data_IF_760838631652
#
_entry.id   IF_760838631652
#
_cell.length_a   1.000
_cell.length_b   1.000
_cell.length_c   1.000
_cell.angle_alpha   90.00
_cell.angle_beta   90.00
_cell.angle_gamma   90.00
#
_symmetry.space_group_name_H-M   'P 1'
#
loop_
_entity.id
_entity.type
_entity.pdbx_description
1 polymer ?
#
# COMPACT_ATOMS: atom_id res chain seq x y z
N UNK A 1 -20.42 35.54 19.94
CA UNK A 1 -19.89 36.76 18.90
C UNK A 1 -19.37 35.69 17.63
N UNK A 2 -20.34 35.43 16.69
CA UNK A 2 -19.74 34.66 15.43
C UNK A 2 -18.79 34.98 14.70
N UNK A 3 -17.76 34.04 14.31
CA UNK A 3 -17.25 34.38 13.23
C UNK A 3 -17.27 32.96 12.15
N UNK A 4 -18.31 33.47 10.97
CA UNK A 4 -18.61 32.17 9.85
C UNK A 4 -17.16 32.58 9.02
N UNK A 5 -16.25 31.50 9.02
CA UNK A 5 -15.50 30.68 7.96
C UNK A 5 -15.93 31.11 6.43
N UNK A 6 -15.67 31.56 5.63
CA UNK A 6 -15.87 31.45 3.73
C UNK A 6 -15.36 30.32 3.57
N UNK A 7 -15.91 29.19 3.25
CA UNK A 7 -15.82 28.26 2.52
C UNK A 7 -15.31 29.01 0.57
N UNK A 8 -14.39 28.65 0.49
CA UNK A 8 -14.26 29.09 -1.30
C UNK A 8 -14.28 27.82 -2.05
N UNK A 9 -14.86 28.00 -2.63
CA UNK A 9 -15.29 26.66 -3.51
C UNK A 9 -14.30 26.90 -5.26
N UNK A 10 -12.99 26.46 -5.13
CA UNK A 10 -12.65 26.66 -6.82
C UNK A 10 -13.02 25.27 -7.48
N UNK A 11 -13.77 25.56 -8.63
CA UNK A 11 -14.32 24.86 -9.48
C UNK A 11 -12.99 24.51 -10.46
N UNK A 12 -12.71 23.50 -10.18
CA UNK A 12 -12.44 22.07 -11.37
C UNK A 12 -11.92 22.42 -12.64
N UNK A 13 -11.77 22.37 -13.62
CA UNK A 13 -12.18 22.74 -15.04
C UNK A 13 -11.51 21.26 -15.63
N UNK A 14 -12.84 20.42 -16.21
CA UNK A 14 -12.88 19.22 -17.01
C UNK A 14 -12.61 19.51 -18.50
N UNK A 15 -10.75 18.98 -18.38
CA UNK A 15 -10.02 18.98 -19.59
C UNK A 15 -10.57 17.82 -20.19
N UNK A 16 -11.45 17.67 -21.52
CA UNK A 16 -11.57 16.28 -22.07
C UNK A 16 -10.11 16.13 -23.14
N UNK A 17 -9.40 15.44 -23.07
CA UNK A 17 -8.09 15.56 -24.09
C UNK A 17 -8.54 13.80 -24.89
N UNK A 18 -8.79 14.38 -26.20
CA UNK A 18 -8.91 13.22 -27.13
C UNK A 18 -7.69 13.04 -27.69
N UNK A 19 -7.44 11.19 -27.66
CA UNK A 19 -6.19 10.37 -27.68
C UNK A 19 -5.53 10.84 -29.62
N UNK A 20 -4.62 11.29 -29.84
CA UNK A 20 -3.89 10.92 -30.64
C UNK A 20 -2.89 9.85 -30.47
N UNK A 21 -3.02 8.53 -30.97
CA UNK A 21 -2.20 6.99 -31.18
C UNK A 21 -0.98 7.91 -32.00
N UNK A 22 0.24 7.56 -31.79
CA UNK A 22 1.33 6.75 -32.55
C UNK A 22 1.78 5.60 -32.40
N UNK A 23 1.28 4.85 -32.93
CA UNK A 23 2.23 3.66 -33.22
C UNK A 23 3.84 3.30 -33.37
N UNK A 24 4.15 2.88 -32.32
CA UNK A 24 5.39 2.15 -32.44
C UNK A 24 4.88 0.63 -32.47
N UNK A 25 5.79 -0.45 -33.31
CA UNK A 25 5.59 -1.85 -33.43
C UNK A 25 6.45 -2.53 -32.27
N UNK A 26 6.22 -3.23 -31.41
CA UNK A 26 6.46 -3.97 -30.48
C UNK A 26 5.94 -4.81 -30.08
N UNK A 27 6.02 -6.49 -29.57
CA UNK A 27 5.15 -7.00 -29.32
C UNK A 27 5.12 -7.29 -27.52
N UNK A 28 3.97 -5.85 -27.77
CA UNK A 28 3.44 -5.72 -26.36
C UNK A 28 1.98 -6.35 -26.16
N UNK A 29 1.28 -6.81 -25.26
CA UNK A 29 0.12 -7.02 -24.64
C UNK A 29 -0.46 -5.76 -24.96
N UNK A 30 -1.94 -5.17 -25.44
CA UNK A 30 -2.18 -4.21 -25.68
C UNK A 30 -2.70 -3.33 -24.12
N UNK A 31 -2.39 -2.70 -24.03
CA UNK A 31 -2.73 -1.77 -22.60
C UNK A 31 -4.24 -1.82 -22.71
N UNK A 32 -4.76 -2.54 -21.73
CA UNK A 32 -6.50 -2.37 -21.43
C UNK A 32 -6.67 -1.21 -21.21
N UNK A 33 -8.06 -0.53 -21.75
CA UNK A 33 -8.22 0.68 -22.24
C UNK A 33 -9.18 0.85 -20.71
N UNK A 34 -8.79 1.74 -19.91
CA UNK A 34 -9.10 1.88 -18.73
C UNK A 34 -10.38 2.95 -19.14
N UNK A 35 -11.63 2.75 -18.23
CA UNK A 35 -13.19 3.65 -17.77
C UNK A 35 -12.70 4.50 -16.42
N UNK A 36 -13.52 5.12 -16.16
CA UNK A 36 -13.73 5.75 -14.71
C UNK A 36 -11.83 6.55 -14.51
N UNK A 37 -11.40 6.77 -15.48
CA UNK A 37 -9.96 7.48 -15.30
C UNK A 37 -10.04 9.03 -14.34
N UNK A 38 -9.26 8.95 -13.65
CA UNK A 38 -8.66 10.07 -12.29
C UNK A 38 -7.78 9.76 -12.54
N UNK A 39 -7.00 11.39 -12.18
CA UNK A 39 -5.68 11.98 -12.49
C UNK A 39 -5.33 13.15 -10.65
N UNK A 40 -4.39 12.26 -10.26
CA UNK A 40 -3.95 12.78 -9.12
C UNK A 40 -2.59 13.32 -9.22
N UNK A 41 -2.26 14.65 -9.02
CA UNK A 41 -0.69 15.11 -9.04
C UNK A 41 -0.18 15.50 -7.57
N UNK A 42 1.04 15.09 -7.39
CA UNK A 42 1.47 16.00 -5.70
C UNK A 42 1.43 17.55 -6.34
N UNK A 43 1.46 18.08 -4.64
CA UNK A 43 1.40 19.67 -4.96
C UNK A 43 1.96 20.40 -5.35
N UNK A 44 3.85 19.57 -5.74
CA UNK A 44 4.82 20.08 -6.70
C UNK A 44 4.64 19.68 -8.15
N UNK A 45 3.24 19.13 -8.47
CA UNK A 45 3.49 18.38 -9.51
C UNK A 45 4.22 17.49 -10.61
N UNK A 46 5.50 17.17 -9.34
CA UNK A 46 6.27 15.90 -10.16
C UNK A 46 5.87 14.43 -10.42
N UNK A 47 5.16 13.94 -8.94
CA UNK A 47 4.74 13.35 -9.32
C UNK A 47 2.95 13.00 -9.93
N UNK A 48 2.30 11.91 -10.28
CA UNK A 48 1.54 11.87 -11.13
C UNK A 48 1.03 10.25 -10.66
N UNK A 49 -0.31 10.59 -10.27
CA UNK A 49 -1.01 8.94 -10.25
C UNK A 49 -2.10 8.56 -10.66
N UNK A 50 -2.15 8.19 -11.65
CA UNK A 50 -3.58 7.66 -12.43
C UNK A 50 -4.32 6.21 -12.12
N UNK A 51 -5.41 7.02 -11.52
CA UNK A 51 -6.40 5.49 -11.10
C UNK A 51 -7.40 4.97 -12.47
N UNK A 52 -8.00 3.74 -12.65
CA UNK A 52 -8.96 3.56 -13.51
C UNK A 52 -9.61 2.01 -13.21
N UNK A 53 -10.46 1.63 -13.96
CA UNK A 53 -11.39 0.41 -14.13
C UNK A 53 -10.79 -0.20 -15.12
N UNK A 54 -10.68 -1.25 -15.15
CA UNK A 54 -10.29 -2.80 -16.08
C UNK A 54 -11.83 -2.65 -17.20
N UNK A 55 -11.65 -3.39 -17.79
CA UNK A 55 -12.77 -3.89 -18.46
C UNK A 55 -13.54 -5.09 -17.68
N UNK A 56 -12.73 -5.42 -16.98
CA UNK A 56 -13.30 -7.03 -16.09
C UNK A 56 -13.72 -6.05 -14.72
N UNK A 57 -13.53 -5.08 -14.88
CA UNK A 57 -13.91 -4.06 -13.13
C UNK A 57 -12.90 -3.76 -12.30
N UNK A 58 -11.60 -4.66 -12.61
CA UNK A 58 -10.81 -4.17 -11.59
C UNK A 58 -10.19 -3.28 -11.95
N UNK A 59 -9.97 -2.64 -10.64
CA UNK A 59 -9.31 -1.08 -10.32
C UNK A 59 -8.15 -1.57 -10.09
N UNK A 60 -7.20 -0.46 -10.88
CA UNK A 60 -5.47 -0.11 -11.38
C UNK A 60 -5.21 1.08 -10.80
N UNK A 61 -4.09 1.31 -10.69
CA UNK A 61 -3.35 2.39 -10.79
C UNK A 61 -1.82 2.45 -11.29
N UNK A 62 -1.35 3.68 -11.48
CA UNK A 62 0.00 3.73 -12.02
C UNK A 62 0.57 4.68 -11.31
N UNK A 63 2.09 4.89 -11.58
CA UNK A 63 2.31 6.10 -10.68
C UNK A 63 3.97 6.68 -11.78
N UNK A 64 3.82 7.63 -12.08
CA UNK A 64 5.09 8.54 -12.99
C UNK A 64 5.56 9.93 -11.78
N UNK A 65 7.11 9.84 -12.34
CA UNK A 65 7.60 10.88 -11.84
C UNK A 65 7.79 11.59 -12.82
N UNK A 66 7.38 12.63 -13.21
CA UNK A 66 7.28 13.51 -14.94
C UNK A 66 6.73 12.48 -15.79
N UNK A 67 7.96 12.44 -17.06
CA UNK A 67 7.72 12.02 -17.82
C UNK A 67 7.81 10.43 -17.53
N UNK A 68 8.61 9.62 -16.60
CA UNK A 68 9.24 8.33 -15.87
C UNK A 68 7.87 7.65 -15.47
N UNK A 69 7.57 6.38 -16.11
CA UNK A 69 6.97 5.18 -15.23
C UNK A 69 7.76 4.64 -13.93
N UNK A 70 7.39 5.17 -12.57
CA UNK A 70 8.22 4.39 -11.87
C UNK A 70 6.99 3.08 -11.39
N UNK A 71 5.00 3.20 -11.31
CA UNK A 71 4.66 1.63 -11.70
C UNK A 71 3.91 2.08 -12.66
N UNK A 72 3.96 0.90 -13.45
CA UNK A 72 2.75 1.05 -14.27
C UNK A 72 1.52 0.22 -14.16
N UNK A 73 0.40 0.32 -14.61
CA UNK A 73 -0.77 -0.17 -14.44
C UNK A 73 -0.83 -1.42 -13.99
N UNK A 74 -1.04 -1.56 -12.45
CA UNK A 74 -0.98 -2.44 -10.89
C UNK A 74 -2.49 -2.78 -10.88
N UNK A 75 -3.04 -3.83 -10.44
CA UNK A 75 -4.27 -4.31 -9.52
C UNK A 75 -4.40 -3.96 -8.23
N UNK A 76 -5.83 -3.15 -8.13
CA UNK A 76 -5.77 -3.73 -6.93
C UNK A 76 -6.56 -4.38 -5.89
N UNK A 77 -6.91 -4.56 -4.98
CA UNK A 77 -8.30 -5.35 -4.16
C UNK A 77 -7.81 -6.71 -3.56
N UNK A 78 -8.80 -8.04 -3.28
CA UNK A 78 -8.74 -8.47 -2.40
C UNK A 78 -9.20 -10.00 -2.86
N UNK A 79 -8.50 -10.99 -2.65
CA UNK A 79 -9.62 -12.65 -2.28
C UNK A 79 -9.65 -12.50 -0.95
N UNK A 80 -11.13 -12.65 -0.85
CA UNK A 80 -11.43 -12.82 0.42
C UNK A 80 -12.32 -14.12 0.76
N UNK A 81 -12.94 -14.67 1.95
CA UNK A 81 -13.62 -15.33 2.65
C UNK A 81 -14.55 -14.91 3.24
N UNK A 82 -16.23 -15.81 2.73
CA UNK A 82 -17.23 -15.11 3.15
C UNK A 82 -16.99 -15.07 4.98
N UNK A 83 -17.86 -13.95 4.78
CA UNK A 83 -18.84 -13.76 6.26
C UNK A 83 -18.89 -14.75 8.06
N UNK A 84 -17.80 -14.50 8.81
CA UNK A 84 -18.04 -15.29 9.88
C UNK A 84 -19.09 -15.53 10.32
N UNK A 85 -20.14 -16.21 10.21
CA UNK A 85 -21.18 -15.62 11.36
C UNK A 85 -20.48 -16.07 12.66
N UNK A 86 -20.62 -15.10 13.70
CA UNK A 86 -20.21 -14.81 15.00
C UNK A 86 -20.66 -16.20 15.33
N UNK A 87 -19.55 -17.40 15.86
CA UNK A 87 -19.82 -18.40 16.51
C UNK A 87 -20.23 -18.09 17.71
N UNK A 88 -21.48 -18.55 18.19
CA UNK A 88 -21.76 -18.00 19.38
C UNK A 88 -21.12 -19.28 20.38
N UNK A 89 -19.68 -19.02 20.88
CA UNK A 89 -18.56 -20.10 21.57
C UNK A 89 -19.32 -20.28 23.44
N UNK A 90 -19.87 -21.48 23.03
CA UNK A 90 -20.07 -22.22 24.04
C UNK A 90 -19.10 -23.17 24.85
N UNK A 91 -18.43 -22.53 25.70
CA UNK A 91 -17.72 -23.50 26.62
C UNK A 91 -17.96 -24.69 27.02
N UNK A 92 -17.53 -25.77 26.22
CA UNK A 92 -17.81 -27.68 26.76
C UNK A 92 -17.96 -27.96 25.51
N UNK A 93 -18.67 -27.65 23.99
CA UNK A 93 -18.44 -28.32 23.27
C UNK A 93 -17.69 -28.86 22.28
N UNK A 94 -17.01 -29.54 22.05
CA UNK A 94 -16.08 -30.54 21.01
C UNK A 94 -16.51 -29.88 19.45
N UNK A 95 -17.33 -29.35 19.16
CA UNK A 95 -17.45 -29.64 17.64
C UNK A 95 -17.39 -28.14 17.33
N UNK A 96 -16.66 -26.74 18.13
CA UNK A 96 -16.23 -25.53 17.38
C UNK A 96 -15.62 -25.45 16.21
N UNK A 97 -15.36 -26.31 15.39
CA UNK A 97 -14.83 -26.53 14.41
C UNK A 97 -14.95 -26.40 12.72
N UNK A 98 -16.56 -26.21 13.34
CA UNK A 98 -16.64 -26.78 11.56
C UNK A 98 -16.83 -24.64 10.91
N UNK A 99 -15.86 -24.59 10.39
CA UNK A 99 -15.56 -23.31 9.84
C UNK A 99 -16.14 -23.32 8.23
N UNK A 100 -17.38 -22.62 8.09
CA UNK A 100 -18.35 -22.75 7.48
C UNK A 100 -17.27 -22.90 5.69
N UNK A 101 -17.33 -23.72 5.14
CA UNK A 101 -16.90 -23.76 4.00
C UNK A 101 -16.86 -23.40 2.67
N UNK A 102 -17.39 -21.89 3.56
CA UNK A 102 -17.79 -21.02 2.13
C UNK A 102 -16.54 -20.64 1.05
N UNK A 103 -16.55 -20.89 -0.37
CA UNK A 103 -15.62 -20.55 -1.19
C UNK A 103 -15.36 -19.29 -0.82
N UNK A 104 -13.82 -18.90 -1.13
CA UNK A 104 -13.03 -17.64 -1.54
C UNK A 104 -14.07 -16.95 -2.83
N UNK A 105 -14.54 -15.46 -2.47
CA UNK A 105 -14.89 -14.86 -3.15
C UNK A 105 -14.01 -13.57 -3.69
N UNK A 106 -13.67 -13.21 -5.39
CA UNK A 106 -13.13 -12.10 -5.62
C UNK A 106 -13.78 -10.89 -5.36
N UNK A 107 -12.92 -10.11 -4.47
CA UNK A 107 -13.29 -8.31 -4.38
C UNK A 107 -11.98 -7.53 -5.02
N UNK A 108 -11.96 -7.92 -6.36
CA UNK A 108 -10.72 -7.38 -7.07
C UNK A 108 -11.26 -7.17 -8.37
N UNK A 109 -12.64 -7.32 -8.83
CA UNK A 109 -13.08 -7.70 -10.10
C UNK A 109 -14.53 -6.99 -9.93
N UNK A 110 -15.08 -6.46 -11.28
CA UNK A 110 -16.77 -6.69 -10.94
C UNK A 110 -16.63 -5.12 -10.32
N UNK A 111 -15.97 -4.54 -10.22
CA UNK A 111 -16.21 -2.90 -9.40
C UNK A 111 -16.33 -1.68 -10.78
N UNK A 112 -17.38 -0.72 -9.81
CA UNK A 112 -17.73 0.45 -10.86
C UNK A 112 -17.54 1.86 -9.45
N UNK A 113 -16.92 2.83 -10.00
CA UNK A 113 -17.13 3.80 -9.54
C UNK A 113 -18.87 4.62 -9.14
N UNK A 114 -18.37 4.38 -8.01
CA UNK A 114 -19.63 5.18 -7.15
C UNK A 114 -20.24 6.72 -7.00
N UNK A 115 -18.74 6.94 -6.01
CA UNK A 115 -18.45 8.45 -5.99
C UNK A 115 -16.53 8.28 -6.58
N UNK A 116 -16.30 9.68 -6.54
CA UNK A 116 -14.90 10.13 -6.20
C UNK A 116 -14.87 11.86 -5.20
N UNK A 117 -14.44 11.82 -4.39
CA UNK A 117 -13.77 12.50 -3.76
C UNK A 117 -11.99 12.81 -3.36
N UNK A 118 -11.87 14.46 -3.76
CA UNK A 118 -11.02 14.92 -3.90
C UNK A 118 -10.29 16.30 -2.38
N UNK A 119 -9.46 16.17 -2.33
CA UNK A 119 -8.82 17.20 -1.25
C UNK A 119 -7.77 17.74 -1.35
N UNK A 120 -7.15 18.77 -1.11
CA UNK A 120 -5.88 18.88 -0.73
C UNK A 120 -5.33 19.39 0.84
N UNK A 121 -4.34 19.37 1.23
CA UNK A 121 -4.51 19.12 2.58
C UNK A 121 -2.78 19.71 3.09
N UNK A 122 -2.76 20.77 4.03
CA UNK A 122 -1.80 21.34 4.20
C UNK A 122 -1.85 22.24 5.80
N UNK A 123 -1.19 21.29 6.76
CA UNK A 123 -0.92 21.28 8.15
C UNK A 123 0.46 21.20 8.25
N UNK A 124 0.71 21.80 9.47
CA UNK A 124 2.32 21.58 10.28
C UNK A 124 2.30 21.27 11.93
N UNK A 125 2.29 19.94 12.52
CA UNK A 125 2.01 19.71 13.34
C UNK A 125 3.62 19.46 13.71
N UNK A 126 3.38 18.64 15.37
CA UNK A 126 4.64 18.78 15.94
C UNK A 126 4.96 17.67 16.34
N UNK A 127 5.59 16.61 16.37
CA UNK A 127 5.84 15.19 17.12
C UNK A 127 6.07 15.02 18.39
N UNK A 128 5.62 14.43 19.04
CA UNK A 128 6.03 14.02 20.61
C UNK A 128 7.27 14.09 21.27
N UNK A 129 8.11 13.29 19.55
CA UNK A 129 9.89 13.32 20.07
C UNK A 129 10.17 13.16 18.31
N UNK A 130 11.52 13.24 18.42
CA UNK A 130 12.22 12.93 17.56
C UNK A 130 13.03 14.16 17.19
N UNK A 131 13.75 13.87 16.00
CA UNK A 131 15.24 14.94 15.35
C UNK A 131 14.36 16.39 14.85
N UNK A 132 12.87 16.46 13.95
CA UNK A 132 11.91 17.28 14.04
C UNK A 132 11.32 17.88 15.48
N UNK A 133 11.18 19.29 15.37
CA UNK A 133 10.56 20.16 16.57
C UNK A 133 8.86 20.26 15.34
N UNK A 134 9.22 20.55 14.01
CA UNK A 134 7.66 20.50 13.34
C UNK A 134 7.86 19.89 12.34
N UNK A 135 6.81 19.24 11.76
CA UNK A 135 6.63 18.29 10.59
C UNK A 135 5.63 18.84 9.57
N UNK A 136 5.89 19.44 8.33
CA UNK A 136 4.77 19.70 7.72
C UNK A 136 3.92 18.36 7.02
N UNK A 137 3.11 18.15 6.60
CA UNK A 137 1.87 17.40 6.36
C UNK A 137 0.87 17.76 5.20
N UNK A 138 1.78 18.08 3.58
CA UNK A 138 0.95 18.27 2.40
C UNK A 138 0.81 17.40 1.48
N UNK A 139 -0.31 17.01 0.92
CA UNK A 139 -1.27 16.16 -0.12
C UNK A 139 -1.93 16.66 -0.71
N UNK A 140 -2.17 15.91 -2.30
CA UNK A 140 -3.81 15.93 -2.76
C UNK A 140 -3.69 14.95 -2.56
N UNK A 141 -5.03 14.30 -2.08
CA UNK A 141 -6.19 13.36 -1.62
C UNK A 141 -6.99 12.81 -2.94
N UNK A 142 -7.02 11.63 -3.06
CA UNK A 142 -8.41 11.15 -4.30
C UNK A 142 -8.93 9.71 -3.15
N UNK A 143 -10.10 9.66 -2.97
CA UNK A 143 -10.73 8.80 -2.54
C UNK A 143 -11.95 8.29 -3.58
N UNK A 144 -11.40 7.25 -3.69
CA UNK A 144 -11.86 6.02 -5.35
C UNK A 144 -13.06 5.59 -4.43
N UNK A 145 -14.41 5.86 -4.22
CA UNK A 145 -15.78 4.72 -3.63
C UNK A 145 -16.13 4.04 -4.88
N UNK A 146 -16.09 2.59 -4.63
CA UNK A 146 -16.35 1.55 -5.59
C UNK A 146 -17.27 0.73 -5.06
N UNK A 147 -18.30 0.24 -5.95
CA UNK A 147 -19.66 -0.75 -5.18
C UNK A 147 -19.37 -2.13 -6.51
N UNK A 148 -18.86 -3.24 -5.94
CA UNK A 148 -18.92 -4.59 -6.16
C UNK A 148 -20.56 -5.13 -7.08
N UNK A 149 -20.24 -5.08 -8.58
CA UNK A 149 -21.82 -5.09 -9.20
C UNK A 149 -22.48 -6.25 -8.53
N UNK A 150 -21.90 -7.80 -8.45
CA UNK A 150 -22.36 -8.69 -8.40
C UNK A 150 -22.51 -9.25 -6.69
N UNK A 151 -22.36 -8.54 -6.00
CA UNK A 151 -22.47 -8.33 -4.22
C UNK A 151 -22.73 -7.52 -3.45
N UNK A 152 -23.02 -6.00 -4.50
CA UNK A 152 -23.79 -4.90 -3.61
C UNK A 152 -22.65 -4.71 -2.33
N UNK A 153 -21.41 -5.01 -2.67
CA UNK A 153 -20.35 -4.34 -1.54
C UNK A 153 -19.65 -3.59 -1.80
N UNK A 154 -19.31 -2.68 -0.76
CA UNK A 154 -18.14 -1.28 -0.71
C UNK A 154 -16.89 -1.04 -0.61
N UNK A 155 -16.52 -0.55 -1.35
CA UNK A 155 -14.57 -0.08 -1.06
C UNK A 155 -14.41 0.91 -1.05
N UNK A 156 -13.73 2.08 -0.49
CA UNK A 156 -12.70 2.61 -0.52
C UNK A 156 -10.96 2.30 -1.47
N UNK A 157 -10.95 3.09 -2.30
CA UNK A 157 -9.69 3.16 -1.75
C UNK A 157 -8.99 4.35 -2.14
N UNK A 158 -8.05 4.87 -1.10
CA UNK A 158 -7.43 6.36 -0.67
C UNK A 158 -6.28 6.07 -0.76
N UNK A 159 -5.62 7.24 -1.77
CA UNK A 159 -4.60 7.74 -2.32
C UNK A 159 -3.83 9.25 -1.47
N UNK A 160 -3.11 9.42 -1.20
CA UNK A 160 -2.48 10.74 -0.52
C UNK A 160 -1.30 10.40 -2.25
N UNK A 161 -0.95 11.35 -2.55
CA UNK A 161 -0.01 12.23 -3.16
C UNK A 161 0.91 13.16 -2.43
N UNK A 162 2.47 12.91 -1.95
CA UNK A 162 2.89 13.87 -1.33
C UNK A 162 3.59 14.76 -2.52
N UNK A 163 5.16 14.99 -1.78
CA UNK A 163 6.10 15.85 -3.18
C UNK A 163 7.41 14.35 -3.44
N UNK A 164 7.02 13.86 -1.82
CA UNK A 164 7.99 12.85 -1.87
C UNK A 164 7.35 11.11 -2.44
N UNK A 165 6.06 10.95 -2.10
CA UNK A 165 6.02 9.48 -2.41
C UNK A 165 4.33 9.19 -2.55
N UNK A 166 3.81 8.92 -2.98
CA UNK A 166 2.07 7.97 -2.34
C UNK A 166 2.24 7.23 -1.69
N UNK A 167 0.67 7.40 -0.86
CA UNK A 167 0.47 6.49 0.35
C UNK A 167 -1.08 6.04 -0.42
N UNK A 168 -1.20 4.49 -0.61
CA UNK A 168 -2.88 4.28 -0.42
C UNK A 168 -2.96 2.86 0.31
N UNK A 169 -4.75 3.68 0.81
CA UNK A 169 -4.84 2.21 1.75
C UNK A 169 -6.24 1.72 1.06
N UNK A 170 -7.37 0.85 1.51
CA UNK A 170 -8.79 0.18 1.58
C UNK A 170 -8.70 0.28 2.80
N UNK A 171 -10.49 1.18 2.50
CA UNK A 171 -11.21 1.49 3.72
C UNK A 171 -13.09 0.64 3.55
N UNK A 172 -13.10 -0.33 4.58
CA UNK A 172 -14.12 -0.72 4.01
C UNK A 172 -15.43 -0.29 5.02
N UNK A 173 -16.60 0.45 4.86
CA UNK A 173 -17.28 0.92 5.24
C UNK A 173 -18.20 -0.53 6.24
N UNK A 174 -19.09 0.07 7.32
CA UNK A 174 -19.90 -0.55 7.93
C UNK A 174 -20.97 -0.97 6.79
N UNK A 175 -21.68 -2.26 6.63
CA UNK A 175 -22.18 -2.53 5.69
C UNK A 175 -22.84 -3.91 5.57
N UNK A 176 -24.26 -3.87 5.27
CA UNK A 176 -25.10 -5.10 5.04
C UNK A 176 -24.21 -6.55 4.63
N UNK A 177 -24.17 -7.84 5.54
CA UNK A 177 -23.12 -8.84 4.69
C UNK A 177 -22.02 -8.84 4.83
N UNK A 178 -20.86 -7.67 5.17
CA UNK A 178 -19.87 -8.04 5.43
C UNK A 178 -19.25 -6.87 6.90
N UNK A 179 -20.06 -7.63 8.00
CA UNK A 179 -19.52 -7.58 9.48
C UNK A 179 -18.40 -8.45 9.68
N UNK A 180 -18.18 -9.35 9.40
CA UNK A 180 -16.99 -9.69 9.59
C UNK A 180 -16.09 -10.78 8.48
N UNK A 181 -14.91 -10.20 8.34
CA UNK A 181 -14.38 -10.94 6.70
C UNK A 181 -13.26 -11.45 7.18
N UNK A 182 -12.61 -12.47 6.01
CA UNK A 182 -11.30 -13.10 6.26
C UNK A 182 -10.69 -12.76 5.28
N UNK A 183 -9.75 -12.37 5.17
CA UNK A 183 -8.62 -12.07 3.79
C UNK A 183 -7.95 -13.07 3.84
N UNK A 184 -8.21 -13.68 2.42
CA UNK A 184 -7.09 -14.79 2.05
C UNK A 184 -5.75 -13.90 1.33
N UNK A 185 -6.03 -13.27 0.18
CA UNK A 185 -4.90 -12.73 -0.08
C UNK A 185 -5.50 -11.14 -0.63
N UNK A 186 -4.52 -10.19 -0.51
CA UNK A 186 -3.81 -8.62 -0.83
C UNK A 186 -3.66 -8.97 -2.46
N UNK A 187 -4.83 -8.18 -3.50
CA UNK A 187 -4.40 -8.39 -4.22
C UNK A 187 -3.35 -7.22 -5.34
N UNK A 188 -2.98 -6.05 -4.33
CA UNK A 188 -2.08 -5.22 -4.56
C UNK A 188 -0.95 -5.33 -5.57
N UNK A 189 -1.10 -5.12 -6.74
CA UNK A 189 0.74 -5.27 -7.42
C UNK A 189 1.45 -3.41 -7.68
N UNK A 190 2.37 -4.17 -7.94
CA UNK A 190 3.52 -3.29 -8.10
C UNK A 190 4.53 -3.49 -9.14
N UNK A 191 3.67 -3.18 -10.76
CA UNK A 191 4.58 -3.11 -11.37
C UNK A 191 5.46 -2.36 -12.21
N UNK A 192 6.51 -2.35 -11.95
CA UNK A 192 7.84 -1.84 -11.89
C UNK A 192 8.07 -1.41 -13.50
N UNK A 193 8.10 0.17 -13.31
CA UNK A 193 8.78 0.79 -15.05
C UNK A 193 10.11 -0.08 -15.71
N UNK A 194 10.70 -0.53 -14.67
CA UNK A 194 12.06 -1.20 -15.08
C UNK A 194 12.58 -1.98 -14.68
N UNK A 195 13.73 -2.46 -15.32
CA UNK A 195 14.03 -3.41 -14.37
C UNK A 195 15.39 -3.05 -13.15
N UNK A 196 15.04 -2.37 -11.94
CA UNK A 196 15.85 -1.83 -11.24
C UNK A 196 16.92 -1.71 -10.61
N UNK A 197 18.33 -1.41 -10.15
CA UNK A 197 18.78 -1.88 -8.85
C UNK A 197 18.26 -2.02 -7.52
N UNK A 198 18.18 -2.67 -7.11
CA UNK A 198 17.62 -3.37 -5.72
C UNK A 198 18.22 -3.65 -4.64
N UNK A 199 18.55 -2.74 -3.56
CA UNK A 199 18.73 -3.28 -1.87
C UNK A 199 17.92 -3.95 -1.20
N UNK A 200 17.80 -5.16 -1.13
CA UNK A 200 17.21 -6.35 -0.63
C UNK A 200 17.33 -7.76 0.02
N UNK A 201 16.94 -8.09 0.89
CA UNK A 201 16.99 -9.29 1.64
C UNK A 201 16.01 -10.41 1.51
N UNK A 202 15.91 -11.48 1.32
CA UNK A 202 15.10 -12.37 0.91
C UNK A 202 13.83 -12.01 2.22
N UNK A 203 12.65 -12.49 1.44
CA UNK A 203 10.99 -12.25 2.01
C UNK A 203 10.91 -13.77 3.15
N UNK A 204 11.01 -13.15 4.49
CA UNK A 204 11.04 -14.19 5.72
C UNK A 204 9.58 -13.62 6.58
N UNK A 205 8.89 -14.38 6.66
CA UNK A 205 7.62 -14.04 7.74
C UNK A 205 8.17 -14.30 9.21
N UNK A 206 9.21 -15.11 9.52
CA UNK A 206 10.25 -15.35 10.80
C UNK A 206 10.59 -13.98 11.59
N UNK A 207 11.63 -14.02 10.54
CA UNK A 207 13.14 -13.22 10.59
C UNK A 207 13.40 -11.92 9.51
N UNK A 208 14.20 -10.83 9.75
CA UNK A 208 14.84 -10.11 8.92
C UNK A 208 16.21 -10.01 8.80
N UNK A 209 16.83 -11.09 9.58
CA UNK A 209 17.99 -11.31 9.61
C UNK A 209 19.13 -11.90 8.57
N UNK A 210 18.95 -11.32 7.83
CA UNK A 210 19.79 -11.61 6.54
C UNK A 210 21.21 -10.46 6.33
N UNK A 211 21.85 -10.57 5.22
CA UNK A 211 22.27 -9.71 4.66
C UNK A 211 22.20 -9.08 3.29
N UNK A 212 22.29 -7.87 2.81
CA UNK A 212 21.62 -7.04 2.10
C UNK A 212 22.51 -7.63 0.85
N UNK A 213 21.73 -7.86 -0.15
CA UNK A 213 21.84 -8.41 -1.79
C UNK A 213 21.62 -7.00 -2.71
N UNK A 214 22.80 -6.13 -2.88
CA UNK A 214 22.15 -5.82 -4.53
C UNK A 214 22.18 -6.27 -6.32
N UNK A 215 21.32 -6.06 -6.54
CA UNK A 215 21.43 -6.65 -8.04
C UNK A 215 19.95 -5.98 -8.87
N UNK A 216 20.21 -6.14 -9.85
CA UNK A 216 19.21 -5.98 -11.11
C UNK A 216 17.75 -6.69 -10.04
N UNK A 217 16.23 -6.41 -10.28
CA UNK A 217 15.37 -6.81 -9.79
C UNK A 217 15.52 -8.59 -10.48
N UNK A 218 15.43 -8.42 -11.94
CA UNK A 218 15.45 -9.66 -12.93
C UNK A 218 16.30 -10.53 -12.45
N UNK A 219 17.67 -10.46 -11.41
CA UNK A 219 18.35 -10.98 -10.87
C UNK A 219 18.25 -11.76 -9.31
N UNK A 220 17.03 -11.22 -8.66
CA UNK A 220 16.57 -11.75 -7.73
C UNK A 220 16.40 -13.21 -7.31
N UNK A 221 16.11 -13.95 -7.81
CA UNK A 221 15.73 -15.47 -8.42
C UNK A 221 17.04 -16.10 -8.26
N UNK A 222 17.82 -15.83 -9.37
CA UNK A 222 19.27 -16.41 -9.52
C UNK A 222 20.02 -16.57 -8.40
N UNK A 223 19.84 -15.25 -7.32
CA UNK A 223 20.76 -14.79 -6.04
C UNK A 223 19.93 -15.25 -4.75
N UNK A 224 19.03 -15.82 -4.90
CA UNK A 224 18.08 -15.81 -3.56
C UNK A 224 19.32 -16.98 -2.93
N UNK A 225 19.36 -18.42 -3.42
CA UNK A 225 20.41 -19.11 -2.82
C UNK A 225 21.88 -18.31 -2.27
N UNK A 226 22.04 -17.59 -2.50
CA UNK A 226 23.60 -16.79 -2.41
C UNK A 226 23.09 -15.70 -1.27
N UNK A 227 22.43 -15.20 -1.34
CA UNK A 227 21.37 -14.53 0.00
C UNK A 227 21.29 -15.01 1.30
N UNK A 228 20.98 -16.50 1.45
CA UNK A 228 20.90 -17.12 2.43
C UNK A 228 22.35 -17.13 3.10
N UNK A 229 22.28 -16.68 4.16
CA UNK A 229 23.78 -17.09 5.32
C UNK A 229 23.85 -18.49 5.97
N UNK A 230 22.76 -19.22 5.79
CA UNK A 230 22.77 -20.81 6.37
C UNK A 230 22.87 -20.76 7.76
N UNK A 231 21.91 -19.58 8.08
CA UNK A 231 21.36 -20.03 9.48
C UNK A 231 19.97 -20.59 9.48
N UNK A 232 19.74 -21.12 11.19
CA UNK A 232 18.78 -22.32 10.71
C UNK A 232 17.47 -21.37 11.00
N UNK A 233 17.23 -20.46 11.24
CA UNK A 233 16.28 -19.71 11.62
C UNK A 233 15.61 -18.96 10.07
N UNK A 234 16.31 -19.35 8.86
CA UNK A 234 16.29 -18.24 7.57
C UNK A 234 15.08 -19.32 6.60
N UNK A 235 13.95 -19.43 6.88
CA UNK A 235 12.45 -19.78 6.50
C UNK A 235 12.40 -18.93 4.84
N UNK A 236 12.82 -18.39 3.93
CA UNK A 236 12.72 -17.39 2.82
C UNK A 236 10.89 -18.21 1.91
N UNK A 237 9.81 -17.73 1.79
CA UNK A 237 8.32 -18.00 1.98
C UNK A 237 7.99 -18.24 0.24
N UNK A 238 9.70 -17.81 -0.30
CA UNK A 238 9.93 -17.91 -2.14
C UNK A 238 11.30 -17.73 -2.50
N UNK A 239 11.40 -17.92 -3.58
CA UNK A 239 12.49 -17.64 -4.60
C UNK A 239 12.55 -16.41 -4.97
N UNK A 240 11.45 -15.59 -5.33
CA UNK A 240 11.41 -13.92 -5.78
C UNK A 240 10.74 -13.40 -4.71
N UNK A 241 10.70 -13.75 -3.48
CA UNK A 241 10.22 -13.29 -2.28
C UNK A 241 11.43 -12.05 -1.69
N UNK A 242 10.86 -11.13 -1.32
CA UNK A 242 11.61 -9.81 -0.99
C UNK A 242 11.27 -9.54 0.38
N UNK A 243 11.98 -9.08 1.50
CA UNK A 243 11.29 -7.58 2.79
C UNK A 243 11.21 -6.65 2.20
N UNK A 244 9.86 -5.88 2.75
CA UNK A 244 9.87 -4.34 2.95
C UNK A 244 10.43 -3.87 4.23
N UNK A 245 11.10 -2.95 4.35
CA UNK A 245 10.72 -1.85 2.70
C UNK A 245 12.17 -2.57 1.79
N UNK A 246 11.74 -2.22 0.47
CA UNK A 246 12.51 -2.64 -0.93
C UNK A 246 13.31 -1.31 -1.18
N UNK A 247 14.03 -1.13 -1.19
CA UNK A 247 14.94 -0.23 -1.40
C UNK A 247 15.65 -0.19 -3.16
N UNK A 248 15.38 0.78 -4.06
CA UNK A 248 15.71 0.80 -5.56
C UNK A 248 16.04 2.07 -5.87
N UNK A 249 16.96 1.69 -7.31
CA UNK A 249 17.22 2.86 -7.81
C UNK A 249 17.02 2.63 -9.49
N UNK A 250 16.13 3.53 -9.97
CA UNK A 250 16.25 3.55 -11.71
C UNK A 250 17.36 3.90 -11.69
N UNK A 251 17.65 3.23 -13.78
CA UNK A 251 18.49 3.76 -14.61
C UNK A 251 19.04 5.36 -14.08
N UNK A 252 17.22 5.96 -14.81
CA UNK A 252 17.41 7.75 -14.95
C UNK A 252 17.60 8.06 -13.09
N UNK A 253 18.33 7.43 -12.25
CA UNK A 253 18.34 8.33 -10.88
C UNK A 253 17.61 8.22 -10.18
N UNK A 254 16.22 8.38 -9.99
CA UNK A 254 15.59 8.01 -9.22
C UNK A 254 15.33 6.65 -8.01
N UNK A 255 15.60 7.25 -6.67
CA UNK A 255 15.22 6.27 -5.61
C UNK A 255 13.73 6.20 -5.19
N UNK A 256 13.52 4.83 -5.60
CA UNK A 256 12.16 4.20 -5.04
C UNK A 256 12.44 3.76 -3.69
N UNK A 257 11.07 3.51 -3.10
CA UNK A 257 11.12 2.92 -1.82
C UNK A 257 9.69 2.02 -1.92
N UNK A 258 9.60 0.66 -1.80
CA UNK A 258 7.94 0.10 -1.27
C UNK A 258 8.14 0.12 0.30
N UNK A 259 7.38 0.40 0.77
CA UNK A 259 7.18 -0.13 2.22
C UNK A 259 5.70 0.29 2.80
N UNK A 260 5.48 0.55 3.73
CA UNK A 260 3.97 0.48 4.59
C UNK A 260 3.91 1.25 6.15
N UNK A 261 2.83 1.41 5.97
CA UNK A 261 2.61 2.99 7.20
C UNK A 261 1.34 2.32 7.84
N UNK A 262 1.74 3.06 8.90
CA UNK A 262 -0.19 2.38 9.94
C UNK A 262 -0.40 1.17 10.16
N UNK A 263 0.58 0.32 10.55
CA UNK A 263 0.62 -1.23 10.35
C UNK A 263 -0.18 -1.51 11.74
N UNK A 264 -1.73 -1.62 11.69
CA UNK A 264 -2.28 -1.78 12.89
C UNK A 264 -3.24 -3.02 12.62
N UNK A 265 -3.20 -3.71 13.58
CA UNK A 265 -4.08 -4.62 13.32
C UNK A 265 -4.53 -5.02 11.99
N UNK A 266 -3.50 -5.28 11.40
CA UNK A 266 -3.03 -6.47 10.35
C UNK A 266 -1.84 -6.44 9.92
N UNK A 267 -1.88 -7.61 8.63
CA UNK A 267 -0.59 -8.42 8.62
C UNK A 267 0.07 -8.00 7.83
N UNK A 268 1.62 -7.88 8.17
CA UNK A 268 2.93 -7.60 7.82
C UNK A 268 3.17 -7.69 6.10
N UNK A 269 3.18 -6.57 5.29
CA UNK A 269 3.73 -6.97 4.06
C UNK A 269 5.10 -7.12 3.12
N UNK A 270 5.21 -8.33 2.50
CA UNK A 270 6.29 -8.61 1.87
C UNK A 270 6.16 -8.55 0.26
N UNK A 271 7.20 -8.85 -0.58
CA UNK A 271 6.83 -8.62 -1.93
C UNK A 271 7.07 -9.71 -2.65
N UNK A 272 6.22 -10.72 -3.07
CA UNK A 272 6.84 -11.75 -4.29
C UNK A 272 6.94 -10.93 -5.94
N UNK A 273 8.01 -11.39 -6.49
CA UNK A 273 7.70 -10.91 -7.68
C UNK A 273 7.96 -11.90 -8.67
N UNK A 274 7.16 -11.77 -9.79
CA UNK A 274 7.28 -11.97 -10.90
C UNK A 274 8.32 -11.67 -12.10
N UNK A 275 9.06 -12.19 -12.23
CA UNK A 275 10.51 -11.99 -12.80
C UNK A 275 10.06 -11.81 -14.69
N UNK A 276 9.14 -12.65 -14.97
CA UNK A 276 8.99 -12.32 -16.88
C UNK A 276 8.19 -10.81 -16.83
N UNK A 277 7.11 -10.11 -15.93
CA UNK A 277 6.97 -9.10 -15.93
C UNK A 277 7.03 -7.86 -14.99
N UNK A 278 8.08 -8.14 -14.44
CA UNK A 278 8.53 -7.35 -13.27
C UNK A 278 7.57 -6.87 -12.10
N UNK A 279 7.20 -7.26 -11.59
CA UNK A 279 5.52 -6.80 -10.81
C UNK A 279 5.78 -7.76 -9.70
N UNK A 280 5.96 -6.94 -8.79
CA UNK A 280 5.50 -7.44 -7.54
C UNK A 280 4.59 -7.73 -7.10
N UNK A 281 3.84 -9.00 -6.28
CA UNK A 281 2.62 -9.12 -5.60
C UNK A 281 2.79 -9.24 -4.28
N UNK A 282 2.09 -8.57 -3.50
CA UNK A 282 1.95 -8.55 -2.03
C UNK A 282 1.74 -9.59 -1.72
N UNK A 283 2.53 -9.97 -0.20
CA UNK A 283 2.52 -11.49 0.00
C UNK A 283 2.12 -11.01 1.81
N UNK A 284 1.32 -11.13 2.20
CA UNK A 284 0.97 -10.95 4.05
C UNK A 284 1.44 -11.86 4.90
N UNK A 285 1.87 -11.93 5.90
CA UNK A 285 2.23 -12.86 7.17
C UNK A 285 1.07 -13.63 7.10
N UNK A 286 0.55 -14.79 6.85
CA UNK A 286 0.15 -15.36 7.16
C UNK A 286 -0.55 -15.99 8.32
N UNK A 287 -1.40 -16.24 9.51
CA UNK A 287 -1.80 -16.73 10.47
C UNK A 287 -1.36 -18.68 10.16
N UNK A 288 -1.66 -19.12 11.18
CA UNK A 288 -1.09 -20.69 11.22
C UNK A 288 -2.65 -21.31 11.49
N UNK A 289 -3.62 -20.76 10.80
CA UNK A 289 -4.78 -21.21 9.47
C UNK A 289 -4.12 -20.71 7.59
N UNK A 290 -3.54 -20.20 8.07
CA UNK A 290 -3.04 -19.42 6.27
C UNK A 290 -3.55 -18.09 5.87
N UNK A 291 -4.55 -17.89 6.72
CA UNK A 291 -5.39 -16.61 6.75
C UNK A 291 -4.64 -14.99 6.70
N UNK A 292 -4.26 -14.46 5.96
CA UNK A 292 -3.82 -13.02 6.13
C UNK A 292 -4.35 -11.73 6.82
N UNK A 293 -5.54 -12.29 7.13
CA UNK A 293 -5.94 -11.13 8.42
C UNK A 293 -7.70 -11.59 8.59
N UNK A 294 -8.14 -11.27 9.73
CA UNK A 294 -9.58 -11.38 10.23
C UNK A 294 -9.94 -10.01 10.63
N UNK A 295 -11.15 -9.41 10.38
CA UNK A 295 -11.24 -8.23 10.26
C UNK A 295 -12.68 -7.72 10.27
N UNK A 296 -13.06 -6.87 11.25
CA UNK A 296 -14.37 -6.39 11.47
C UNK A 296 -14.80 -5.09 10.33
N UNK A 297 -16.05 -4.69 10.26
CA UNK A 297 -16.31 -3.73 9.20
C UNK A 297 -16.82 -2.48 10.61
N UNK A 298 -16.40 -1.33 10.55
CA UNK A 298 -15.90 -0.80 9.66
C UNK A 298 -14.10 -0.38 9.87
N UNK A 299 -13.57 -0.86 8.77
CA UNK A 299 -12.30 -1.12 8.84
C UNK A 299 -11.32 -0.29 7.83
N UNK A 300 -10.14 -0.29 8.03
CA UNK A 300 -9.15 0.12 6.79
C UNK A 300 -7.72 -1.02 6.50
N UNK A 301 -7.36 -1.27 5.84
CA UNK A 301 -5.80 -1.48 6.06
C UNK A 301 -4.71 -0.56 6.37
N UNK A 302 -3.69 -0.99 6.36
CA UNK A 302 -2.02 0.03 6.16
C UNK A 302 -2.46 0.69 5.31
N UNK A 303 -1.74 1.74 4.98
CA UNK A 303 -1.08 2.58 3.63
C UNK A 303 0.23 1.66 3.02
N UNK A 304 -0.12 1.35 1.95
CA UNK A 304 1.19 1.00 0.69
C UNK A 304 1.32 2.08 0.72
N UNK A 305 2.83 2.04 0.78
CA UNK A 305 3.41 3.25 0.35
C UNK A 305 4.93 3.08 -0.76
N UNK A 306 4.98 4.03 -1.89
CA UNK A 306 5.88 4.38 -3.12
C UNK A 306 6.54 5.53 -2.56
N UNK A 307 7.83 6.11 -2.06
CA UNK A 307 8.20 6.75 -2.05
C UNK A 307 9.21 7.15 -3.50
N UNK A 308 9.38 8.16 -3.82
CA UNK A 308 9.90 8.13 -4.84
C UNK A 308 10.37 9.98 -4.86
N UNK A 309 11.89 9.86 -5.17
CA UNK A 309 12.57 11.19 -4.84
C UNK A 309 13.93 11.18 -6.01
N UNK A 310 14.30 12.68 -6.09
CA UNK A 310 15.62 12.27 -7.33
C UNK A 310 16.92 12.36 -6.94
N UNK A 311 17.07 12.30 -5.42
CA UNK A 311 17.79 12.46 -4.43
C UNK A 311 18.26 11.05 -3.26
N UNK A 312 18.95 10.86 -2.77
CA UNK A 312 19.01 9.90 -1.79
C UNK A 312 18.99 10.72 -0.40
N UNK A 313 19.17 11.88 -0.83
CA UNK A 313 19.51 12.56 0.72
C UNK A 313 17.29 12.89 1.02
N UNK A 314 16.73 13.13 0.03
CA UNK A 314 15.61 13.29 0.02
C UNK A 314 14.62 11.96 0.35
N UNK A 315 15.31 10.95 0.24
CA UNK A 315 14.63 10.11 1.06
C UNK A 315 14.97 9.92 2.34
N UNK A 316 15.73 10.05 2.94
CA UNK A 316 16.14 10.15 4.45
C UNK A 316 15.50 11.33 4.91
N UNK A 317 15.01 12.31 4.31
CA UNK A 317 14.29 13.72 4.84
C UNK A 317 13.11 13.52 4.28
N UNK A 318 12.36 12.39 4.24
CA UNK A 318 10.75 11.77 3.50
C UNK A 318 10.22 11.91 5.12
N UNK A 319 9.01 12.62 5.37
CA UNK A 319 8.05 12.16 6.78
C UNK A 319 6.78 11.07 5.89
N UNK A 320 6.62 10.96 4.94
CA UNK A 320 5.47 9.99 4.21
C UNK A 320 4.66 9.24 5.46
N UNK A 321 5.73 8.13 6.01
CA UNK A 321 5.59 7.06 6.35
C UNK A 321 4.76 7.80 8.33
N UNK A 322 5.42 8.98 8.54
CA UNK A 322 5.11 9.52 9.81
C UNK A 322 3.43 10.27 9.50
N UNK A 323 3.45 11.02 8.12
CA UNK A 323 2.06 11.82 7.80
C UNK A 323 1.31 10.89 7.64
N UNK A 324 1.37 9.69 7.55
CA UNK A 324 0.51 8.68 6.99
C UNK A 324 -0.18 7.97 8.54
N UNK A 325 0.60 7.91 9.50
CA UNK A 325 0.32 7.62 10.67
C UNK A 325 -1.09 8.53 11.54
N UNK A 326 -1.96 7.56 12.07
CA UNK A 326 -2.63 8.13 12.86
C UNK A 326 -2.06 9.82 13.69
N UNK A 327 -2.84 10.76 14.41
CA UNK A 327 -1.85 11.42 15.62
C UNK A 327 -2.32 10.71 16.63
N UNK A 328 -1.16 11.25 17.55
CA UNK A 328 -1.12 10.98 18.43
C UNK A 328 -2.39 11.23 19.60
N UNK A 329 -2.71 9.44 20.07
CA UNK A 329 -4.39 9.76 20.29
C UNK A 329 -4.16 10.09 22.35
N UNK A 330 -3.02 10.60 23.06
CA UNK A 330 -2.95 10.92 24.14
C UNK A 330 -2.84 12.86 24.14
N UNK A 331 -3.78 13.26 24.91
CA UNK A 331 -3.84 14.36 25.61
C UNK A 331 -2.87 14.77 26.20
N UNK A 332 -2.09 14.45 27.36
CA UNK A 332 -0.88 14.72 28.00
C UNK A 332 0.12 13.92 27.56
N UNK A 333 1.23 13.86 27.02
CA UNK A 333 2.55 13.70 26.38
C UNK A 333 3.69 13.85 27.45
N UNK A 334 3.35 14.84 28.28
CA UNK A 334 4.56 15.43 29.51
C UNK A 334 5.42 14.20 30.10
N UNK A 335 5.34 13.36 30.36
CA UNK A 335 5.63 12.03 30.45
C UNK A 335 6.65 11.10 29.41
N UNK A 336 6.56 11.79 28.72
CA UNK A 336 7.58 11.17 27.40
C UNK A 336 8.90 11.86 27.25
N UNK A 337 9.99 11.22 27.59
CA UNK A 337 10.79 12.12 27.34
C UNK A 337 11.85 11.32 26.67
N UNK A 338 12.55 12.14 25.72
CA UNK A 338 13.46 11.39 24.32
C UNK A 338 14.63 11.48 25.00
N UNK A 339 14.87 9.82 24.77
CA UNK A 339 15.96 8.79 25.28
C UNK A 339 16.67 8.22 24.45
N UNK A 340 17.90 7.49 24.39
CA UNK A 340 17.80 5.98 23.03
C UNK A 340 17.69 5.01 24.15
N UNK A 341 17.67 5.27 25.52
CA UNK A 341 17.82 3.87 26.35
C UNK A 341 16.64 3.82 26.97
N UNK A 342 15.88 4.54 26.91
CA UNK A 342 14.56 4.65 28.52
C UNK A 342 13.82 3.21 28.59
N UNK A 343 13.71 2.49 27.55
CA UNK A 343 13.06 1.52 27.85
C UNK A 343 13.77 -0.22 27.57
N UNK A 344 15.28 0.02 27.62
CA UNK A 344 16.04 -0.74 27.94
C UNK A 344 16.71 -1.47 29.04
N UNK A 345 16.35 -2.68 29.26
CA UNK A 345 17.00 -3.19 30.50
C UNK A 345 18.40 -3.34 30.45
N UNK A 346 19.18 -2.97 29.22
CA UNK A 346 20.69 -2.71 29.26
C UNK A 346 20.66 -1.08 29.77
N UNK A 347 19.65 -0.64 30.16
CA UNK A 347 20.39 1.07 31.07
C UNK A 347 20.27 0.48 32.62
N UNK A 348 20.03 -0.63 33.04
CA UNK A 348 20.04 -0.54 34.41
C UNK A 348 21.23 -1.85 34.72
N UNK A 349 21.89 -1.96 34.00
CA UNK A 349 23.09 -2.94 33.94
C UNK A 349 24.33 -2.16 33.79
#
# INVERSE_FOLDING_TARGET
MNLLKKVLFAGAAICAASALTQSCSGSGQAAAELSDVSVLKSPDGNLSMKFGIAPDGSPMYSLNYGETAVIRPSHLGYEMRGVLKAQKIVFGDKDIRKVDDKPCWSFHDGFKVESIDTCTFDETWQPVWGEESEIRNHYNELAVNLVQTSSDKRMTVRFRLFDDGLGFRYEFPEQKGLTYFVIKDEMTEFAMGGDYTAIWIPGDYDTQEYQYTVSRLSEIKPRMEASMCGNSSQTPFSMTGVQTSLQMKTDEGLYVNIHEAALVDYSCMHLDLDPATLTFKTELTPDAEGWRGRLQTPCKSPWRTVQVVDNACKQLESRLVLNLNEPCAYDDVSWIHPCLLYTSDAADE
#
